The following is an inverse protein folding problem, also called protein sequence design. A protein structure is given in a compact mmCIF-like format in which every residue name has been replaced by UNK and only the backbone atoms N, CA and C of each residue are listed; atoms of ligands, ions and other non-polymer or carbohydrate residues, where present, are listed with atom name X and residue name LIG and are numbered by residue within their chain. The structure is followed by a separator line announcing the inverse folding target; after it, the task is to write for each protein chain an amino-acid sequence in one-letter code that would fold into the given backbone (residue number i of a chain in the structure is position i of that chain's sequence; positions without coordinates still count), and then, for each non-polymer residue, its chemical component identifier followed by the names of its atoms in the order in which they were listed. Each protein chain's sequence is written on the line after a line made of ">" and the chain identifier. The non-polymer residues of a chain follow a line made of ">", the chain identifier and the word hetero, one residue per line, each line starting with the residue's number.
data_IF_513435517391
#
_entry.id   IF_513435517391
#
_cell.length_a   1.000
_cell.length_b   1.000
_cell.length_c   1.000
_cell.angle_alpha   90.00
_cell.angle_beta   90.00
_cell.angle_gamma   90.00
#
_symmetry.space_group_name_H-M   'P 1'
#
loop_
_entity.id
_entity.type
_entity.pdbx_description
1 polymer ?
#
# COMPACT_ATOMS: atom_id res chain seq x y z
N UNK A 1 -30.98 26.59 26.82
CA UNK A 1 -32.52 25.84 25.97
C UNK A 1 -33.29 26.16 27.83
N UNK A 2 -34.88 26.12 26.94
CA UNK A 2 -35.99 26.35 28.18
C UNK A 2 -37.03 24.87 27.40
N UNK A 3 -37.63 24.48 28.19
CA UNK A 3 -38.77 23.62 28.14
C UNK A 3 -40.01 24.21 29.06
N UNK A 4 -41.09 24.19 28.67
CA UNK A 4 -42.63 24.06 29.57
C UNK A 4 -42.54 22.91 30.44
N UNK A 5 -42.52 23.75 31.97
CA UNK A 5 -42.69 22.76 32.77
C UNK A 5 -44.26 21.42 32.44
N UNK A 6 -44.93 22.29 32.21
CA UNK A 6 -46.03 21.69 31.35
C UNK A 6 -46.32 20.36 30.35
N UNK A 7 -44.53 20.03 29.98
CA UNK A 7 -44.49 19.02 28.25
C UNK A 7 -44.83 17.97 29.13
N UNK A 8 -45.34 17.04 28.89
CA UNK A 8 -45.36 15.90 29.10
C UNK A 8 -44.29 14.81 28.42
N UNK A 9 -43.63 15.30 27.75
CA UNK A 9 -42.41 14.10 26.76
C UNK A 9 -41.09 14.76 27.68
N UNK A 10 -40.87 16.09 27.62
CA UNK A 10 -39.54 16.75 27.86
C UNK A 10 -39.05 16.88 28.95
N UNK A 11 -38.07 17.12 29.52
CA UNK A 11 -37.93 18.09 30.62
C UNK A 11 -36.38 18.54 30.19
N UNK A 12 -35.71 19.79 30.91
CA UNK A 12 -34.68 19.86 30.90
C UNK A 12 -33.84 20.68 31.91
N UNK A 13 -32.74 21.25 32.03
CA UNK A 13 -32.09 22.10 33.53
C UNK A 13 -31.40 22.72 32.76
N UNK A 14 -31.59 23.30 31.87
CA UNK A 14 -31.32 24.62 31.30
C UNK A 14 -30.17 24.39 30.48
N UNK A 15 -29.22 23.31 30.02
CA UNK A 15 -27.97 22.74 29.40
C UNK A 15 -28.40 21.49 28.32
N UNK A 16 -29.07 20.38 29.20
CA UNK A 16 -29.88 19.78 27.87
C UNK A 16 -30.98 19.37 28.31
N UNK A 17 -31.53 18.34 27.28
CA UNK A 17 -33.09 18.03 26.94
C UNK A 17 -32.91 16.51 27.12
N UNK A 18 -34.20 15.90 28.33
CA UNK A 18 -34.03 14.56 28.72
C UNK A 18 -35.59 14.45 28.26
N UNK A 19 -35.99 13.10 28.25
CA UNK A 19 -37.06 12.48 28.43
C UNK A 19 -37.69 13.51 29.63
N UNK A 20 -39.36 12.87 29.85
CA UNK A 20 -39.82 14.11 30.98
C UNK A 20 -39.51 12.99 32.26
N UNK A 21 -38.96 11.96 32.91
CA UNK A 21 -38.11 11.28 33.63
C UNK A 21 -36.75 11.80 33.82
N UNK A 22 -36.43 12.17 32.62
CA UNK A 22 -34.51 12.57 33.08
C UNK A 22 -33.95 11.28 32.93
N UNK A 23 -34.18 10.41 32.03
CA UNK A 23 -34.02 9.05 31.74
C UNK A 23 -32.80 8.89 30.61
N UNK A 24 -33.57 9.43 29.65
CA UNK A 24 -32.85 9.41 28.60
C UNK A 24 -32.71 10.99 28.07
N UNK A 25 -30.98 11.23 27.74
CA UNK A 25 -30.60 12.55 27.28
C UNK A 25 -30.68 12.55 25.97
N UNK A 26 -31.26 13.46 25.41
CA UNK A 26 -31.56 13.77 23.67
C UNK A 26 -30.23 14.42 22.77
N UNK A 27 -30.13 16.15 23.43
CA UNK A 27 -29.01 16.62 23.24
C UNK A 27 -28.79 17.53 24.35
N UNK A 28 -28.02 18.47 23.68
CA UNK A 28 -27.34 19.69 24.71
C UNK A 28 -26.88 21.00 24.19
N UNK A 29 -27.22 21.96 24.69
CA UNK A 29 -26.09 23.11 24.18
C UNK A 29 -24.83 23.44 24.22
N UNK A 30 -23.92 23.93 23.52
CA UNK A 30 -22.35 23.76 23.60
C UNK A 30 -21.94 23.79 25.08
N UNK A 31 -21.03 23.27 25.23
CA UNK A 31 -20.36 22.94 26.82
C UNK A 31 -19.01 22.39 27.00
N UNK A 32 -18.33 23.09 27.87
CA UNK A 32 -16.97 22.99 27.87
C UNK A 32 -16.99 22.03 28.99
N UNK A 33 -17.85 21.69 29.71
CA UNK A 33 -17.85 20.75 30.72
C UNK A 33 -19.62 20.42 30.56
N UNK A 34 -19.52 18.75 31.78
CA UNK A 34 -21.11 18.37 31.98
C UNK A 34 -21.16 17.52 32.89
N UNK A 35 -21.84 17.53 33.96
CA UNK A 35 -22.04 16.29 35.05
C UNK A 35 -23.65 15.60 34.55
N UNK A 36 -23.54 14.60 34.00
CA UNK A 36 -24.98 13.80 33.90
C UNK A 36 -25.45 13.73 34.72
N UNK A 37 -26.91 13.84 34.86
CA UNK A 37 -27.81 13.63 36.24
C UNK A 37 -27.73 12.08 36.69
N UNK A 38 -27.82 11.62 37.71
CA UNK A 38 -27.82 10.01 38.32
C UNK A 38 -29.21 9.44 37.57
N UNK A 39 -30.06 9.89 37.29
CA UNK A 39 -31.00 9.45 36.56
C UNK A 39 -31.13 8.80 35.08
N UNK A 40 -30.24 9.79 34.32
CA UNK A 40 -29.88 9.53 33.24
C UNK A 40 -29.20 7.44 33.30
N UNK A 41 -29.89 7.06 32.27
CA UNK A 41 -29.36 5.97 31.77
C UNK A 41 -29.42 5.15 30.11
N UNK A 42 -29.66 6.77 29.78
CA UNK A 42 -29.48 6.26 28.30
C UNK A 42 -29.08 7.81 27.55
N UNK A 43 -27.92 7.38 26.66
CA UNK A 43 -27.67 8.83 25.77
C UNK A 43 -27.74 8.27 24.36
N UNK A 44 -28.90 9.34 24.48
CA UNK A 44 -29.48 9.20 22.88
C UNK A 44 -28.23 8.98 21.60
N UNK A 45 -28.14 9.12 20.84
CA UNK A 45 -27.84 9.42 19.26
C UNK A 45 -27.59 11.09 19.04
N UNK A 46 -26.16 11.06 19.36
CA UNK A 46 -25.67 12.52 18.77
C UNK A 46 -25.79 13.52 20.16
N UNK A 47 -25.93 12.96 20.80
CA UNK A 47 -26.13 13.89 22.38
C UNK A 47 -25.66 15.20 22.50
N UNK A 48 -23.84 14.92 23.03
CA UNK A 48 -22.82 15.40 22.75
C UNK A 48 -22.03 15.28 21.24
N UNK A 49 -22.51 15.03 20.28
CA UNK A 49 -22.16 15.74 19.07
C UNK A 49 -21.58 17.11 19.03
N UNK A 50 -20.47 17.02 17.92
CA UNK A 50 -19.79 18.27 18.24
C UNK A 50 -19.78 19.66 19.53
N UNK A 51 -19.19 18.98 20.22
CA UNK A 51 -19.31 19.33 21.28
C UNK A 51 -17.14 20.19 21.44
N UNK A 52 -17.51 21.08 20.40
CA UNK A 52 -15.34 21.29 20.15
C UNK A 52 -15.02 21.77 21.03
N UNK A 53 -15.86 23.01 22.20
CA UNK A 53 -15.00 23.12 23.26
C UNK A 53 -15.27 21.88 24.82
N UNK A 54 -15.70 21.39 24.73
CA UNK A 54 -15.76 20.10 25.71
C UNK A 54 -14.54 19.62 26.26
N UNK A 55 -13.81 20.04 27.35
CA UNK A 55 -12.61 19.30 28.08
C UNK A 55 -13.01 18.32 28.99
N UNK A 56 -14.42 17.67 29.47
CA UNK A 56 -14.59 16.95 30.54
C UNK A 56 -16.48 16.58 30.41
N UNK A 57 -16.55 15.72 30.96
CA UNK A 57 -17.61 14.54 31.00
C UNK A 57 -17.97 13.75 32.57
N UNK A 58 -18.44 14.23 33.26
CA UNK A 58 -18.98 12.92 34.38
C UNK A 58 -20.01 12.51 33.88
N UNK A 59 -19.74 10.80 33.39
CA UNK A 59 -20.69 9.77 33.54
C UNK A 59 -21.77 9.10 34.85
N UNK A 60 -22.90 9.35 34.99
CA UNK A 60 -23.75 8.81 36.02
C UNK A 60 -23.27 6.93 35.79
N UNK A 61 -23.13 6.71 37.29
CA UNK A 61 -23.01 5.27 37.31
C UNK A 61 -24.32 4.28 37.07
N UNK A 62 -25.53 4.89 36.89
CA UNK A 62 -26.79 3.87 36.11
C UNK A 62 -26.66 4.19 34.67
N UNK A 63 -25.85 4.36 34.06
CA UNK A 63 -25.76 4.89 32.43
C UNK A 63 -25.60 3.30 31.55
N UNK A 64 -26.32 2.61 31.10
CA UNK A 64 -26.74 1.74 30.26
C UNK A 64 -26.20 1.55 28.62
N UNK A 65 -26.14 2.60 28.27
CA UNK A 65 -26.08 2.63 26.89
C UNK A 65 -25.45 4.17 26.24
N UNK A 66 -24.39 3.94 25.40
CA UNK A 66 -24.52 5.39 24.69
C UNK A 66 -24.61 5.22 23.01
N UNK A 67 -25.39 6.13 22.70
CA UNK A 67 -25.92 6.09 21.30
C UNK A 67 -25.04 6.14 19.81
N UNK A 68 -25.23 5.98 18.86
CA UNK A 68 -24.69 6.37 18.00
C UNK A 68 -24.28 7.65 17.75
N UNK A 69 -23.21 7.98 16.98
CA UNK A 69 -22.06 9.07 17.28
C UNK A 69 -22.39 10.35 18.67
N UNK A 70 -22.69 9.47 19.89
CA UNK A 70 -23.17 10.48 21.28
C UNK A 70 -22.02 11.76 21.40
N UNK A 71 -20.38 11.23 21.14
CA UNK A 71 -19.80 12.13 21.59
C UNK A 71 -19.24 12.59 20.18
N UNK A 72 -19.08 12.25 18.67
CA UNK A 72 -18.79 12.41 17.84
C UNK A 72 -18.29 14.08 17.81
N UNK A 73 -16.80 14.08 17.70
CA UNK A 73 -16.42 15.50 17.34
C UNK A 73 -16.03 16.08 18.46
N UNK A 74 -16.09 15.68 19.37
CA UNK A 74 -15.53 16.15 21.01
C UNK A 74 -13.90 16.48 20.61
N UNK A 75 -13.73 17.58 20.22
CA UNK A 75 -12.15 17.68 19.48
C UNK A 75 -11.37 17.85 21.01
N UNK A 76 -11.66 18.49 21.94
CA UNK A 76 -10.87 18.75 23.55
C UNK A 76 -11.25 17.58 24.35
N UNK A 77 -12.14 16.92 24.47
CA UNK A 77 -12.32 15.61 25.26
C UNK A 77 -10.98 15.30 25.56
N UNK A 78 -10.22 14.80 26.50
CA UNK A 78 -9.34 14.46 26.95
C UNK A 78 -8.98 12.60 27.57
N UNK A 79 -9.91 13.01 28.21
CA UNK A 79 -10.44 11.48 29.21
C UNK A 79 -12.11 10.87 29.09
N UNK A 80 -12.51 10.12 29.28
CA UNK A 80 -13.65 9.47 29.34
C UNK A 80 -13.62 8.46 30.32
N UNK A 81 -14.08 8.29 31.29
CA UNK A 81 -14.69 6.99 32.09
C UNK A 81 -15.78 6.53 31.88
N UNK A 82 -16.01 5.27 30.99
CA UNK A 82 -17.03 4.78 30.83
C UNK A 82 -17.63 4.21 32.54
N UNK A 83 -19.10 4.21 32.92
CA UNK A 83 -19.16 3.32 34.05
C UNK A 83 -19.17 2.06 33.31
N UNK A 84 -19.31 0.96 34.39
CA UNK A 84 -19.10 -0.52 34.23
C UNK A 84 -20.76 -0.75 34.25
N UNK A 85 -21.55 -0.19 33.90
CA UNK A 85 -23.23 -0.50 33.63
C UNK A 85 -23.32 -0.51 32.44
N UNK A 86 -22.34 0.06 31.87
CA UNK A 86 -22.64 0.17 30.11
C UNK A 86 -22.70 -1.21 29.64
N UNK A 87 -23.58 -1.35 28.75
CA UNK A 87 -23.85 -2.52 27.84
C UNK A 87 -23.76 -2.24 26.77
N UNK A 88 -23.95 -1.30 26.36
CA UNK A 88 -23.87 -0.55 24.35
C UNK A 88 -23.14 0.66 23.99
N UNK A 89 -22.26 0.48 23.14
CA UNK A 89 -21.59 1.67 22.66
C UNK A 89 -21.89 1.74 21.14
N UNK A 90 -22.63 2.70 20.56
CA UNK A 90 -22.87 2.56 19.04
C UNK A 90 -21.84 2.99 18.64
N UNK A 91 -22.02 3.11 16.86
CA UNK A 91 -21.01 3.18 16.07
C UNK A 91 -20.93 4.86 15.89
N UNK A 92 -19.07 5.15 15.88
CA UNK A 92 -19.17 6.56 15.96
C UNK A 92 -19.33 7.28 17.25
N UNK A 93 -19.42 6.21 18.19
CA UNK A 93 -19.67 7.20 19.38
C UNK A 93 -18.83 8.04 19.79
N UNK A 94 -17.71 7.76 19.56
CA UNK A 94 -16.13 8.57 20.06
C UNK A 94 -15.77 8.93 19.04
N UNK A 95 -16.22 9.09 17.46
CA UNK A 95 -15.74 9.65 16.16
C UNK A 95 -15.04 10.35 16.45
N UNK A 96 -13.56 11.17 16.14
CA UNK A 96 -13.04 12.25 15.99
C UNK A 96 -12.98 12.81 17.31
N UNK A 97 -13.10 12.10 18.61
CA UNK A 97 -12.75 12.86 19.68
C UNK A 97 -10.80 13.08 19.90
N UNK A 98 -10.21 13.31 19.22
CA UNK A 98 -8.76 13.74 18.58
C UNK A 98 -7.64 14.35 19.66
N UNK A 99 -8.67 14.96 21.07
CA UNK A 99 -7.67 15.10 22.36
C UNK A 99 -7.91 13.27 23.23
N UNK A 100 -8.67 12.88 22.66
CA UNK A 100 -9.19 11.69 23.77
C UNK A 100 -8.05 10.55 23.63
N UNK A 101 -7.25 10.41 24.61
CA UNK A 101 -5.88 9.79 25.14
C UNK A 101 -6.17 9.01 26.06
N UNK A 102 -7.49 8.94 27.24
CA UNK A 102 -7.90 8.20 27.90
C UNK A 102 -9.06 7.62 28.40
N UNK A 103 -9.34 6.26 27.35
CA UNK A 103 -10.53 5.37 28.20
C UNK A 103 -10.51 4.38 28.20
N UNK A 104 -11.53 3.94 29.46
CA UNK A 104 -11.15 2.73 29.72
C UNK A 104 -12.77 1.86 28.97
N UNK A 105 -12.66 0.81 28.42
CA UNK A 105 -14.08 -0.03 28.02
C UNK A 105 -14.32 -1.24 29.18
N UNK A 106 -15.49 -0.74 29.04
CA UNK A 106 -15.92 -1.66 30.42
C UNK A 106 -15.81 -3.45 30.08
N UNK A 107 -16.11 -3.59 31.56
CA UNK A 107 -15.94 -5.19 30.80
C UNK A 107 -18.05 -5.24 31.03
N UNK A 108 -17.95 -6.65 30.01
CA UNK A 108 -19.51 -6.50 29.79
C UNK A 108 -19.58 -6.58 28.32
N UNK A 109 -18.77 -5.17 27.61
CA UNK A 109 -19.41 -5.12 26.50
C UNK A 109 -18.74 -6.42 25.59
N UNK A 110 -19.47 -7.01 24.73
CA UNK A 110 -19.43 -7.91 23.76
C UNK A 110 -19.02 -7.63 21.90
N UNK A 111 -18.97 -6.27 21.82
CA UNK A 111 -18.41 -5.78 20.30
C UNK A 111 -18.55 -4.50 20.33
N UNK A 112 -17.50 -3.60 19.78
CA UNK A 112 -17.07 -2.53 19.90
C UNK A 112 -17.35 -2.02 18.16
N UNK A 113 -18.61 -0.87 17.72
CA UNK A 113 -19.23 -0.47 16.86
C UNK A 113 -18.45 -0.51 15.83
N UNK A 114 -18.83 -0.23 14.83
CA UNK A 114 -17.89 0.14 13.53
C UNK A 114 -17.68 1.68 13.97
N UNK A 115 -16.31 2.80 13.40
CA UNK A 115 -15.90 3.83 13.87
C UNK A 115 -15.96 4.73 15.57
N UNK A 116 -15.72 3.27 16.42
CA UNK A 116 -16.41 3.71 17.57
C UNK A 116 -15.30 4.62 17.88
N UNK A 117 -14.01 4.36 18.06
CA UNK A 117 -13.26 5.16 18.16
C UNK A 117 -12.04 5.79 17.47
N UNK A 118 -12.71 6.28 15.82
CA UNK A 118 -12.26 6.22 14.81
C UNK A 118 -11.33 8.00 15.31
N UNK A 119 -10.26 8.43 14.86
CA UNK A 119 -9.69 9.56 14.27
C UNK A 119 -9.96 10.16 16.21
N UNK A 120 -9.69 9.10 17.28
CA UNK A 120 -9.13 9.33 18.05
C UNK A 120 -7.67 9.59 19.04
N UNK A 121 -7.38 10.21 19.98
CA UNK A 121 -5.90 10.36 20.22
C UNK A 121 -5.21 9.49 21.08
N UNK A 122 -5.94 8.20 21.21
CA UNK A 122 -5.39 7.37 22.30
C UNK A 122 -4.14 6.89 21.73
N UNK A 123 -3.51 6.59 22.64
CA UNK A 123 -2.00 5.27 22.67
C UNK A 123 -1.98 4.23 22.95
N UNK A 124 -2.93 3.87 23.56
CA UNK A 124 -2.77 2.31 24.21
C UNK A 124 -3.80 1.86 24.14
N UNK A 125 -4.36 0.78 24.36
CA UNK A 125 -5.96 0.44 24.72
C UNK A 125 -5.80 -0.92 24.89
N UNK A 126 -6.09 -1.55 26.17
CA UNK A 126 -6.92 -2.56 26.55
C UNK A 126 -8.23 -3.45 26.19
N UNK A 127 -8.11 -3.65 25.28
CA UNK A 127 -9.57 -4.59 25.08
C UNK A 127 -10.36 -5.40 25.83
N UNK A 128 -11.21 -5.26 26.91
CA UNK A 128 -11.44 -6.29 27.58
C UNK A 128 -11.58 -7.73 26.49
N UNK A 129 -11.74 -8.98 27.49
CA UNK A 129 -11.64 -10.60 26.76
C UNK A 129 -13.04 -10.98 26.50
N UNK A 130 -14.20 -9.98 27.11
CA UNK A 130 -15.38 -10.04 26.73
C UNK A 130 -15.90 -9.61 25.13
N UNK A 131 -15.24 -8.96 24.46
CA UNK A 131 -15.50 -8.03 23.22
C UNK A 131 -15.01 -9.78 22.03
N UNK A 132 -16.09 -9.90 21.53
CA UNK A 132 -15.64 -10.96 20.36
C UNK A 132 -15.83 -10.43 18.91
N UNK A 133 -16.00 -9.33 18.76
CA UNK A 133 -16.48 -8.10 17.83
C UNK A 133 -15.96 -6.89 17.60
N UNK A 134 -14.91 -6.83 16.53
CA UNK A 134 -14.95 -5.08 16.44
C UNK A 134 -15.13 -4.76 14.97
N UNK A 135 -15.81 -3.67 14.97
CA UNK A 135 -16.47 -3.01 13.76
C UNK A 135 -15.27 -2.52 12.74
N UNK A 136 -16.07 -2.30 11.63
CA UNK A 136 -15.47 -1.67 10.81
C UNK A 136 -14.52 -0.05 11.50
N UNK A 137 -13.23 -0.08 10.87
CA UNK A 137 -12.67 0.64 11.16
C UNK A 137 -12.80 1.52 12.65
N UNK A 138 -13.17 0.59 13.17
CA UNK A 138 -13.26 1.24 14.43
C UNK A 138 -12.20 2.05 15.40
N UNK A 139 -10.97 1.77 14.80
CA UNK A 139 -9.54 2.62 14.95
C UNK A 139 -9.21 3.35 14.15
N UNK A 140 -9.78 3.15 12.91
CA UNK A 140 -8.59 4.10 12.05
C UNK A 140 -8.89 5.75 12.09
N UNK A 141 -7.28 5.89 11.87
CA UNK A 141 -6.79 7.35 11.88
C UNK A 141 -6.78 6.95 13.31
N UNK A 142 -6.15 6.21 14.42
CA UNK A 142 -6.11 6.73 15.72
C UNK A 142 -4.41 6.61 15.53
N UNK A 143 -4.16 8.31 14.88
CA UNK A 143 -2.70 8.18 14.16
C UNK A 143 -1.92 8.33 15.81
N UNK A 144 -1.94 8.28 16.85
CA UNK A 144 -0.90 8.35 18.16
C UNK A 144 -1.01 6.82 18.89
N UNK A 145 -1.85 5.95 18.28
CA UNK A 145 -1.59 4.39 18.46
C UNK A 145 -0.72 3.91 18.54
N UNK A 146 0.05 3.42 19.34
CA UNK A 146 1.49 2.69 19.34
C UNK A 146 1.22 1.51 19.60
N UNK A 147 0.32 1.04 20.47
CA UNK A 147 -0.06 -0.43 20.41
C UNK A 147 -1.34 -0.63 21.39
N UNK A 148 -1.68 -1.81 20.73
CA UNK A 148 -3.26 -2.61 21.30
C UNK A 148 -3.35 -3.80 21.23
N UNK A 149 -3.90 -4.34 22.57
CA UNK A 149 -3.90 -5.69 22.76
C UNK A 149 -5.52 -6.01 22.86
N UNK A 150 -5.67 -7.28 21.57
CA UNK A 150 -6.59 -7.08 20.76
C UNK A 150 -7.03 -8.84 21.87
N UNK A 151 -8.54 -8.80 21.72
CA UNK A 151 -8.72 -10.18 22.58
C UNK A 151 -8.83 -11.59 21.98
N UNK A 152 -8.40 -12.48 22.39
CA UNK A 152 -8.72 -13.72 22.10
C UNK A 152 -9.35 -14.35 21.91
N UNK A 153 -10.44 -13.94 21.38
CA UNK A 153 -11.87 -14.27 21.14
C UNK A 153 -12.25 -13.96 20.02
N UNK A 154 -11.22 -12.90 18.46
CA UNK A 154 -11.84 -12.55 17.80
C UNK A 154 -11.19 -13.50 16.29
N UNK A 155 -12.11 -13.54 15.36
CA UNK A 155 -12.27 -14.52 14.44
C UNK A 155 -11.84 -13.55 13.72
N UNK A 156 -12.24 -12.19 13.26
CA UNK A 156 -11.76 -11.28 12.15
C UNK A 156 -11.10 -9.96 12.55
N UNK A 157 -10.22 -9.76 11.47
CA UNK A 157 -9.70 -8.33 11.79
C UNK A 157 -10.59 -7.23 10.41
N UNK A 158 -11.80 -6.79 10.77
CA UNK A 158 -12.72 -5.99 9.68
C UNK A 158 -11.74 -5.33 9.11
N UNK A 159 -12.58 -4.29 7.90
CA UNK A 159 -12.23 -3.42 6.74
C UNK A 159 -11.87 -2.25 7.79
N UNK A 160 -10.88 -1.68 7.57
CA UNK A 160 -10.02 -0.66 8.00
C UNK A 160 -9.59 -0.48 8.98
N UNK A 161 -9.77 -2.05 9.90
CA UNK A 161 -9.45 -1.83 11.33
C UNK A 161 -8.83 -0.55 12.00
N UNK A 162 -7.30 -0.80 11.58
CA UNK A 162 -6.04 0.41 11.96
C UNK A 162 -5.96 0.92 10.70
N UNK A 163 -6.79 1.39 9.73
CA UNK A 163 -6.19 2.08 8.63
C UNK A 163 -5.99 3.32 9.17
N UNK A 164 -4.68 3.95 8.86
CA UNK A 164 -4.34 5.42 8.91
C UNK A 164 -4.04 5.86 10.12
N UNK A 165 -3.25 4.41 11.03
CA UNK A 165 -2.81 3.82 12.67
C UNK A 165 -1.39 4.51 12.15
N UNK A 166 -0.98 5.64 12.16
CA UNK A 166 0.58 5.84 11.69
C UNK A 166 1.87 5.33 12.87
N UNK A 167 1.48 5.10 14.06
CA UNK A 167 2.56 5.22 15.07
C UNK A 167 2.37 4.32 15.27
N UNK A 168 0.92 3.27 15.00
CA UNK A 168 1.27 1.67 15.35
C UNK A 168 2.35 0.56 14.64
N UNK A 169 3.22 0.15 15.79
CA UNK A 169 4.38 -0.45 15.44
C UNK A 169 5.09 -1.95 16.07
N UNK A 170 3.81 -2.21 17.50
CA UNK A 170 3.39 -3.33 17.95
C UNK A 170 2.27 -3.66 18.07
N UNK A 171 1.83 -5.15 17.51
CA UNK A 171 0.53 -5.21 17.17
C UNK A 171 0.94 -6.73 17.33
N UNK A 172 0.23 -7.74 17.95
CA UNK A 172 -0.15 -9.51 18.00
C UNK A 172 -1.81 -9.36 17.45
N UNK A 173 -1.42 -10.13 16.49
CA UNK A 173 -2.64 -10.97 15.44
C UNK A 173 -3.06 -11.54 16.53
N UNK A 174 -4.35 -12.41 17.14
CA UNK A 174 -4.83 -13.08 18.01
C UNK A 174 -4.91 -14.66 17.20
N UNK A 175 -4.56 -15.52 18.32
CA UNK A 175 -4.39 -16.91 17.48
C UNK A 175 -5.52 -17.53 16.93
N UNK A 176 -6.50 -16.95 17.01
CA UNK A 176 -8.11 -17.38 16.46
C UNK A 176 -8.71 -16.78 15.58
N UNK A 177 -7.81 -15.52 14.71
CA UNK A 177 -8.08 -14.77 13.53
C UNK A 177 -7.95 -15.55 12.68
N UNK A 178 -9.09 -16.14 11.65
CA UNK A 178 -9.32 -16.93 10.54
C UNK A 178 -8.84 -15.86 9.40
N UNK A 179 -9.43 -14.08 9.33
CA UNK A 179 -9.96 -13.49 8.49
C UNK A 179 -9.35 -12.45 8.76
N UNK A 180 -8.45 -11.52 7.86
CA UNK A 180 -8.32 -10.21 7.61
C UNK A 180 -8.92 -9.83 6.45
N UNK A 181 -9.85 -8.39 6.79
CA UNK A 181 -9.99 -7.54 5.65
C UNK A 181 -9.40 -6.43 5.17
N UNK A 182 -9.62 -6.11 4.07
CA UNK A 182 -8.75 -5.03 3.38
C UNK A 182 -8.72 -3.76 4.12
N UNK A 183 -7.58 -2.96 3.76
CA UNK A 183 -6.97 -1.68 4.56
C UNK A 183 -6.95 -2.19 6.27
N UNK A 184 -6.94 -3.31 6.50
CA UNK A 184 -6.90 -3.19 7.86
C UNK A 184 -6.18 -2.82 8.79
N UNK A 185 -4.30 -2.93 8.12
CA UNK A 185 -3.36 -2.12 8.91
C UNK A 185 -2.66 -1.11 7.50
N UNK A 186 -3.48 -0.41 6.59
CA UNK A 186 -3.25 0.54 5.62
C UNK A 186 -2.49 1.92 6.46
N UNK A 187 -1.70 2.16 5.62
CA UNK A 187 -1.05 3.31 6.68
C UNK A 187 -0.66 3.25 7.82
N UNK A 188 -0.49 1.70 8.29
CA UNK A 188 0.79 1.89 9.74
C UNK A 188 1.70 1.88 9.32
N UNK A 189 2.01 3.38 9.14
CA UNK A 189 3.63 3.80 8.83
C UNK A 189 5.13 3.50 9.55
N UNK A 190 4.25 2.90 10.93
CA UNK A 190 5.85 2.73 11.88
C UNK A 190 5.70 1.63 12.25
N UNK A 191 4.90 0.26 11.42
CA UNK A 191 4.86 -1.33 11.48
C UNK A 191 6.28 -1.64 11.22
N UNK A 192 6.72 -2.61 11.55
CA UNK A 192 8.16 -3.37 11.13
C UNK A 192 7.93 -4.56 10.56
N UNK A 193 7.21 -5.23 11.33
CA UNK A 193 7.05 -6.73 11.22
C UNK A 193 5.79 -7.08 11.38
N UNK A 194 5.13 -8.00 10.99
CA UNK A 194 3.73 -8.79 11.71
C UNK A 194 3.96 -10.09 11.41
N UNK A 195 3.13 -10.80 11.92
CA UNK A 195 3.40 -12.03 12.13
C UNK A 195 1.54 -12.69 12.18
N UNK A 196 1.70 -13.15 10.80
CA UNK A 196 0.35 -14.02 11.00
C UNK A 196 -0.05 -15.28 10.77
N UNK A 197 -1.11 -15.35 12.27
CA UNK A 197 -1.51 -16.75 13.21
C UNK A 197 -1.39 -18.07 12.37
N UNK A 198 -1.64 -19.06 12.91
CA UNK A 198 -1.59 -20.16 12.29
C UNK A 198 -3.14 -20.61 12.06
N UNK A 199 -4.09 -20.19 12.58
CA UNK A 199 -5.33 -20.21 12.08
C UNK A 199 -6.16 -19.45 10.93
N UNK A 200 -4.78 -18.54 10.13
CA UNK A 200 -5.52 -17.76 9.14
C UNK A 200 -4.90 -18.58 7.64
N UNK A 201 -6.53 -18.48 7.72
CA UNK A 201 -7.19 -18.84 6.20
C UNK A 201 -7.30 -17.79 4.67
N UNK A 202 -7.80 -16.54 5.46
CA UNK A 202 -8.83 -15.87 4.28
C UNK A 202 -7.69 -14.28 4.52
N UNK A 203 -7.42 -14.04 3.45
CA UNK A 203 -6.89 -12.57 3.11
C UNK A 203 -7.53 -11.98 2.45
N UNK A 204 -9.33 -11.02 2.50
CA UNK A 204 -9.88 -10.59 1.50
C UNK A 204 -9.42 -8.62 0.77
N UNK A 205 -8.92 -9.14 -0.21
CA UNK A 205 -8.57 -8.15 -1.08
C UNK A 205 -9.29 -7.87 -2.17
N UNK A 206 -9.91 -6.46 -2.02
CA UNK A 206 -11.21 -6.42 -3.55
C UNK A 206 -10.54 -5.75 -4.17
N UNK A 207 -11.11 -7.15 -5.03
CA UNK A 207 -10.38 -6.87 -6.80
C UNK A 207 -9.64 -5.47 -7.25
N UNK A 208 -10.99 -4.58 -6.83
CA UNK A 208 -11.71 -3.27 -7.26
C UNK A 208 -10.64 -2.02 -6.71
N UNK A 209 -10.63 -2.23 -4.92
CA UNK A 209 -10.10 -1.15 -4.37
C UNK A 209 -8.60 -0.63 -4.85
N UNK A 210 -8.34 0.67 -4.65
CA UNK A 210 -6.98 1.08 -4.54
C UNK A 210 -5.79 1.07 -3.61
N UNK A 211 -6.06 -0.10 -2.65
CA UNK A 211 -5.60 -0.15 -1.51
C UNK A 211 -5.41 -1.41 -1.39
N UNK A 212 -5.16 -2.13 0.05
CA UNK A 212 -4.72 -3.55 0.20
C UNK A 212 -4.43 -3.29 1.72
N UNK A 213 -4.33 -5.07 1.87
CA UNK A 213 -4.41 -4.98 3.68
C UNK A 213 -3.30 -4.22 4.33
N UNK A 214 -2.01 -4.16 3.22
CA UNK A 214 -0.71 -3.83 3.64
C UNK A 214 -0.47 -2.60 3.28
N UNK A 215 -1.39 -2.01 2.33
CA UNK A 215 -0.80 -0.45 1.74
C UNK A 215 -0.57 0.44 2.58
N UNK A 216 0.63 1.53 1.96
CA UNK A 216 1.23 2.74 2.98
C UNK A 216 2.48 2.02 4.19
N UNK A 217 2.21 0.54 4.30
CA UNK A 217 3.26 -0.08 5.64
C UNK A 217 4.71 0.28 5.22
N UNK A 218 4.66 2.20 5.09
CA UNK A 218 6.29 2.17 4.96
C UNK A 218 7.07 1.78 5.20
N UNK A 219 7.12 1.76 6.56
CA UNK A 219 8.36 1.04 7.66
C UNK A 219 8.16 -0.55 7.15
N UNK A 220 7.39 -1.32 7.11
CA UNK A 220 7.04 -2.71 6.95
C UNK A 220 8.25 -3.42 6.37
N UNK A 221 9.08 -4.33 7.06
CA UNK A 221 10.39 -4.81 6.31
C UNK A 221 10.12 -6.84 6.08
N UNK A 222 9.13 -7.21 6.86
CA UNK A 222 8.94 -8.57 7.05
C UNK A 222 6.97 -9.00 7.03
N UNK A 223 6.80 -10.14 6.59
CA UNK A 223 5.45 -10.54 7.30
C UNK A 223 5.83 -11.64 7.08
N UNK A 224 5.57 -12.22 8.90
CA UNK A 224 5.84 -13.85 9.16
C UNK A 224 4.84 -14.38 9.18
N UNK A 225 4.92 -15.82 9.20
CA UNK A 225 3.64 -16.56 9.07
C UNK A 225 3.80 -17.45 10.40
N UNK A 226 3.10 -17.56 11.39
CA UNK A 226 3.16 -18.87 12.07
C UNK A 226 3.26 -19.77 11.74
N UNK A 227 4.17 -21.02 12.26
CA UNK A 227 4.40 -22.30 12.35
C UNK A 227 2.98 -22.96 11.96
N UNK A 228 2.69 -23.79 11.10
CA UNK A 228 0.98 -24.99 11.59
C UNK A 228 0.14 -24.22 10.87
N UNK A 229 0.32 -22.47 10.41
CA UNK A 229 -0.79 -22.33 9.06
C UNK A 229 -0.71 -23.58 7.71
N UNK A 230 -2.09 -23.50 7.23
CA UNK A 230 -1.96 -24.64 6.18
C UNK A 230 -2.16 -23.63 4.69
N UNK A 231 -2.27 -22.16 5.04
CA UNK A 231 -2.54 -21.79 3.57
C UNK A 231 -1.54 -20.54 2.85
N UNK A 232 -0.62 -20.13 4.09
CA UNK A 232 -0.05 -19.19 4.00
C UNK A 232 1.45 -19.98 4.25
N UNK A 233 2.75 -19.08 3.83
CA UNK A 233 4.37 -19.33 4.13
C UNK A 233 5.03 -18.40 3.80
N UNK A 234 5.94 -17.94 4.77
CA UNK A 234 6.85 -16.84 4.55
C UNK A 234 8.69 -17.42 4.10
N UNK A 235 9.06 -16.30 3.18
CA UNK A 235 10.50 -16.60 3.30
C UNK A 235 11.30 -15.86 4.45
N UNK A 236 10.64 -15.12 5.57
CA UNK A 236 11.11 -14.41 6.25
C UNK A 236 11.09 -12.60 5.86
N UNK A 237 10.65 -12.49 4.82
CA UNK A 237 10.17 -11.53 4.34
C UNK A 237 8.72 -11.21 3.74
N UNK A 238 8.61 -11.91 2.47
CA UNK A 238 7.49 -11.89 1.98
C UNK A 238 6.52 -13.04 2.47
N UNK A 239 5.22 -12.75 1.67
CA UNK A 239 4.11 -13.70 2.11
C UNK A 239 4.08 -14.43 0.69
N UNK A 240 3.89 -15.83 1.02
CA UNK A 240 3.33 -16.82 -0.03
C UNK A 240 2.17 -17.34 0.24
N UNK A 241 1.68 -18.01 -0.66
CA UNK A 241 0.59 -19.49 -0.23
C UNK A 241 1.50 -20.75 0.27
N UNK A 242 1.08 -21.51 0.46
CA UNK A 242 1.73 -22.79 1.40
C UNK A 242 2.63 -23.86 0.32
N UNK A 243 2.68 -23.64 -1.04
CA UNK A 243 3.35 -24.13 -2.19
C UNK A 243 4.82 -23.22 -2.33
N UNK A 244 4.74 -21.85 -2.02
CA UNK A 244 5.29 -21.34 -2.08
C UNK A 244 5.75 -21.04 -3.85
N UNK A 245 4.62 -20.96 -4.58
CA UNK A 245 4.93 -20.88 -5.81
C UNK A 245 3.73 -19.52 -6.32
N UNK A 246 2.96 -18.71 -5.32
CA UNK A 246 2.76 -17.85 -5.40
C UNK A 246 3.19 -16.77 -4.39
N UNK A 247 3.73 -15.39 -5.03
CA UNK A 247 3.75 -14.42 -4.07
C UNK A 247 2.70 -13.48 -3.56
N UNK A 248 2.34 -13.51 -2.72
CA UNK A 248 0.84 -13.36 -1.99
C UNK A 248 0.94 -11.60 -2.06
N UNK A 249 1.74 -11.10 -0.91
CA UNK A 249 2.76 -9.67 -0.63
C UNK A 249 3.78 -9.94 -0.40
N UNK A 250 4.30 -8.47 -0.84
CA UNK A 250 5.44 -7.88 -0.45
C UNK A 250 5.35 -6.72 -0.08
N UNK A 251 6.73 -6.30 1.37
CA UNK A 251 7.02 -5.89 2.66
C UNK A 251 6.99 -4.44 1.26
N UNK A 252 6.48 -3.19 2.43
CA UNK A 252 6.89 -1.82 1.36
C UNK A 252 8.06 -1.58 1.42
N UNK A 253 8.33 -1.72 2.57
CA UNK A 253 9.95 -1.01 3.31
C UNK A 253 10.89 -1.70 2.85
N UNK A 254 11.17 -2.79 2.18
CA UNK A 254 12.14 -3.94 1.78
C UNK A 254 12.27 -3.05 -0.40
N UNK A 255 13.79 -2.60 -0.48
CA UNK A 255 14.04 -2.10 -1.18
C UNK A 255 14.71 -3.06 -2.62
N UNK A 256 14.71 -4.34 -2.04
CA UNK A 256 15.35 -5.23 -3.64
C UNK A 256 14.28 -6.92 -3.36
N UNK A 257 14.12 -7.39 -4.43
CA UNK A 257 13.64 -8.47 -4.28
C UNK A 257 13.92 -9.57 -5.59
N UNK A 258 14.81 -10.75 -4.88
CA UNK A 258 15.00 -11.87 -5.50
C UNK A 258 13.97 -12.79 -5.84
N UNK A 259 12.80 -12.67 -6.71
CA UNK A 259 11.80 -13.95 -6.83
C UNK A 259 12.57 -15.31 -6.93
N UNK A 260 12.22 -16.24 -6.40
CA UNK A 260 12.48 -17.69 -6.15
C UNK A 260 12.29 -18.31 -7.13
N UNK A 261 13.12 -19.87 -7.53
CA UNK A 261 12.74 -20.50 -8.60
C UNK A 261 10.83 -21.07 -8.87
N UNK A 262 10.50 -21.00 -7.57
CA UNK A 262 9.34 -21.77 -7.31
C UNK A 262 8.26 -21.10 -7.04
N UNK A 263 8.66 -19.55 -7.91
CA UNK A 263 7.48 -18.82 -7.92
C UNK A 263 7.12 -19.08 -9.24
N UNK A 264 5.46 -19.23 -9.44
CA UNK A 264 5.15 -19.13 -11.10
C UNK A 264 4.41 -18.46 -10.96
N UNK A 265 3.74 -17.19 -9.81
CA UNK A 265 2.70 -16.12 -10.20
C UNK A 265 3.15 -15.18 -8.61
N UNK A 266 3.10 -13.62 -9.67
CA UNK A 266 3.02 -12.64 -9.32
C UNK A 266 1.91 -12.24 -8.86
N UNK A 267 1.26 -12.55 -7.45
CA UNK A 267 0.26 -12.27 -7.19
C UNK A 267 -0.43 -11.11 -7.44
N UNK A 268 -2.03 -11.03 -7.61
CA UNK A 268 -3.13 -9.94 -7.80
C UNK A 268 -2.05 -8.93 -6.50
N UNK A 269 -2.09 -7.45 -6.70
CA UNK A 269 -1.66 -6.91 -6.08
C UNK A 269 -0.26 -6.71 -4.79
N UNK A 270 0.10 -7.71 -5.35
CA UNK A 270 1.70 -8.03 -4.50
C UNK A 270 2.70 -6.98 -4.26
N UNK A 271 3.25 -6.38 -4.77
CA UNK A 271 3.81 -5.43 -4.61
C UNK A 271 3.14 -3.71 -5.01
N UNK A 272 1.48 -3.95 -4.47
CA UNK A 272 0.74 -2.58 -4.90
C UNK A 272 1.37 -1.60 -3.62
N UNK A 273 1.66 -0.63 -4.56
CA UNK A 273 2.28 0.43 -4.18
C UNK A 273 3.51 0.42 -3.72
N UNK A 274 4.45 -0.40 -3.73
CA UNK A 274 5.69 -0.82 -2.88
C UNK A 274 6.91 0.02 -3.81
N UNK A 275 6.84 1.68 -3.05
CA UNK A 275 7.75 3.04 -3.07
C UNK A 275 8.77 2.69 -3.03
N UNK A 276 9.25 1.80 -2.07
CA UNK A 276 10.63 1.56 -1.60
C UNK A 276 11.45 0.79 -2.90
N UNK A 277 10.77 -0.33 -3.68
CA UNK A 277 11.00 -1.15 -4.25
C UNK A 277 11.77 -0.58 -5.59
N UNK A 278 13.40 -1.41 -5.96
CA UNK A 278 14.19 -0.50 -6.93
C UNK A 278 14.30 -1.94 -7.87
N UNK A 279 14.93 -3.32 -7.44
CA UNK A 279 15.31 -3.63 -7.98
C UNK A 279 14.96 -5.04 -7.62
N UNK A 280 14.22 -5.78 -9.41
CA UNK A 280 13.55 -6.65 -9.35
C UNK A 280 14.56 -7.86 -9.64
N UNK A 281 14.66 -8.99 -9.19
CA UNK A 281 16.01 -10.37 -9.65
C UNK A 281 14.92 -11.31 -9.69
N UNK A 282 15.56 -12.00 -10.75
CA UNK A 282 14.49 -13.52 -10.57
C UNK A 282 16.08 -14.16 -9.98
N UNK A 283 15.46 -15.72 -9.54
CA UNK A 283 16.56 -16.71 -9.76
C UNK A 283 16.43 -17.33 -10.78
N UNK A 284 17.84 -18.27 -11.47
CA UNK A 284 18.00 -19.37 -12.18
C UNK A 284 17.06 -20.34 -12.12
N UNK A 285 16.65 -20.48 -13.15
CA UNK A 285 15.34 -21.27 -13.05
C UNK A 285 14.09 -21.28 -13.33
N UNK A 286 13.57 -19.63 -12.55
CA UNK A 286 12.46 -18.93 -12.74
C UNK A 286 11.47 -19.52 -14.41
N UNK A 287 10.50 -20.26 -14.42
CA UNK A 287 9.96 -20.33 -15.77
C UNK A 287 8.50 -20.48 -15.57
N UNK A 288 7.69 -19.97 -16.47
CA UNK A 288 6.13 -19.82 -17.03
C UNK A 288 5.72 -19.00 -15.98
N UNK A 289 6.41 -17.80 -15.36
CA UNK A 289 6.01 -16.67 -14.69
C UNK A 289 4.57 -15.91 -15.26
N UNK A 290 3.69 -16.23 -14.16
CA UNK A 290 2.79 -15.11 -14.40
C UNK A 290 2.77 -13.65 -13.68
N UNK A 291 2.42 -12.60 -14.13
CA UNK A 291 2.42 -11.05 -13.25
C UNK A 291 0.67 -11.22 -13.17
N UNK A 292 0.17 -11.21 -11.93
CA UNK A 292 -1.32 -10.53 -12.29
C UNK A 292 -1.53 -9.29 -12.53
N UNK A 293 -2.89 -8.92 -12.19
CA UNK A 293 -3.60 -7.81 -12.46
C UNK A 293 -2.92 -6.80 -11.70
N UNK A 294 -2.24 -5.59 -11.56
CA UNK A 294 -1.85 -4.71 -10.63
C UNK A 294 -0.89 -5.12 -9.41
N UNK A 295 -0.07 -6.04 -10.06
CA UNK A 295 1.19 -6.76 -9.33
C UNK A 295 1.77 -5.82 -8.63
N UNK A 296 2.24 -4.54 -9.54
CA UNK A 296 3.29 -3.64 -9.19
C UNK A 296 2.54 -1.75 -9.43
N UNK A 297 1.10 -2.32 -9.39
CA UNK A 297 0.71 -0.78 -9.81
C UNK A 297 0.96 0.02 -8.56
N UNK A 298 1.26 1.18 -8.62
CA UNK A 298 1.87 2.83 -7.95
C UNK A 298 3.36 2.37 -7.44
N UNK A 299 4.24 1.05 -7.94
CA UNK A 299 5.41 1.16 -7.72
C UNK A 299 6.50 2.41 -8.57
N UNK A 300 6.41 3.59 -7.46
CA UNK A 300 7.10 4.81 -7.85
C UNK A 300 8.99 4.78 -8.68
N UNK A 301 9.63 3.66 -8.05
CA UNK A 301 11.07 4.37 -7.86
C UNK A 301 11.84 2.74 -8.40
N UNK A 302 10.95 2.15 -9.48
CA UNK A 302 11.50 1.00 -9.98
C UNK A 302 12.62 1.32 -11.00
N UNK A 303 14.57 0.83 -10.39
CA UNK A 303 15.49 1.18 -11.30
C UNK A 303 15.20 0.72 -12.34
N UNK A 304 15.45 -0.82 -12.37
CA UNK A 304 15.34 -1.49 -13.17
C UNK A 304 14.14 -2.60 -13.28
N UNK A 305 13.74 -3.29 -14.29
CA UNK A 305 12.96 -4.33 -14.70
C UNK A 305 13.24 -5.31 -16.09
N UNK A 306 13.30 -6.41 -15.87
CA UNK A 306 14.17 -7.14 -16.82
C UNK A 306 12.36 -8.40 -17.10
N UNK A 307 12.13 -8.09 -18.61
CA UNK A 307 11.54 -8.80 -19.27
C UNK A 307 12.20 -9.74 -19.84
N UNK A 308 12.24 -11.18 -19.25
CA UNK A 308 13.34 -12.54 -19.84
C UNK A 308 11.86 -13.70 -20.49
N UNK A 309 12.59 -14.68 -21.01
CA UNK A 309 11.89 -15.72 -21.40
C UNK A 309 10.97 -16.25 -20.64
N UNK A 310 11.67 -16.49 -19.28
CA UNK A 310 10.89 -16.77 -18.10
C UNK A 310 9.59 -16.02 -17.92
N UNK A 311 8.96 -15.09 -18.26
CA UNK A 311 7.92 -14.47 -17.90
C UNK A 311 6.89 -15.06 -18.96
N UNK A 312 5.96 -15.51 -18.72
CA UNK A 312 5.10 -15.84 -19.78
C UNK A 312 4.27 -15.14 -20.24
N UNK A 313 3.30 -14.58 -18.97
CA UNK A 313 2.58 -13.35 -19.32
C UNK A 313 2.26 -12.46 -18.14
N UNK A 314 2.06 -11.24 -17.93
CA UNK A 314 1.72 -9.75 -18.24
C UNK A 314 -0.11 -9.10 -18.01
N UNK A 315 -0.40 -9.44 -16.70
CA UNK A 315 -1.81 -9.07 -16.97
C UNK A 315 -2.43 -7.51 -16.78
N UNK A 316 -3.60 -7.07 -16.94
CA UNK A 316 -3.73 -6.05 -17.04
C UNK A 316 -3.24 -5.41 -16.26
N UNK A 317 -3.03 -4.10 -16.38
CA UNK A 317 -2.64 -2.78 -14.98
C UNK A 317 -1.54 -3.30 -14.81
N UNK A 318 -1.15 -4.39 -14.68
CA UNK A 318 -0.06 -5.14 -13.65
C UNK A 318 0.97 -3.90 -13.08
N UNK A 319 1.58 -2.85 -14.21
CA UNK A 319 2.46 -1.87 -14.05
C UNK A 319 1.75 -0.29 -13.63
N UNK A 320 0.48 -0.71 -13.30
CA UNK A 320 -0.48 0.56 -13.59
C UNK A 320 0.14 1.95 -12.39
N UNK A 321 0.05 3.26 -13.27
CA UNK A 321 0.85 4.53 -12.32
C UNK A 321 1.95 4.20 -12.09
N UNK A 322 2.85 3.15 -12.59
CA UNK A 322 4.30 3.34 -11.86
C UNK A 322 5.20 4.07 -12.56
N UNK A 323 6.44 3.81 -11.96
CA UNK A 323 7.80 4.32 -12.80
C UNK A 323 8.97 3.76 -13.18
N UNK A 324 9.22 3.21 -14.11
CA UNK A 324 10.24 2.40 -13.76
C UNK A 324 11.43 3.00 -14.95
N UNK A 325 12.55 3.00 -14.45
CA UNK A 325 13.96 4.01 -14.88
C UNK A 325 14.34 3.22 -16.04
N UNK A 326 14.55 1.61 -16.06
CA UNK A 326 15.33 1.17 -17.10
C UNK A 326 13.90 -0.38 -17.23
N UNK A 327 13.69 -0.45 -18.10
CA UNK A 327 12.78 -1.62 -18.76
C UNK A 327 13.49 -2.20 -20.06
N UNK A 328 13.87 -3.45 -19.71
CA UNK A 328 15.03 -4.49 -20.63
C UNK A 328 14.26 -5.68 -21.09
N UNK A 329 14.08 -5.80 -22.37
CA UNK A 329 13.38 -7.12 -22.93
C UNK A 329 14.57 -8.00 -23.82
N UNK A 330 14.70 -9.17 -22.51
CA UNK A 330 15.58 -9.61 -23.06
C UNK A 330 15.38 -10.66 -24.45
N UNK A 331 14.64 -11.03 -24.86
CA UNK A 331 13.53 -12.07 -25.80
C UNK A 331 12.14 -11.30 -26.76
N UNK A 332 12.50 -11.25 -27.77
CA UNK A 332 11.47 -11.08 -29.05
C UNK A 332 10.20 -11.72 -28.40
N UNK A 333 8.59 -10.25 -28.65
CA UNK A 333 7.71 -10.78 -28.15
C UNK A 333 6.51 -10.95 -28.57
N UNK A 334 5.77 -11.44 -29.24
CA UNK A 334 4.73 -11.87 -29.72
C UNK A 334 3.96 -10.50 -29.58
N UNK A 335 2.89 -9.74 -30.77
CA UNK A 335 2.04 -8.39 -30.48
C UNK A 335 1.57 -8.55 -29.42
N UNK A 336 0.63 -9.40 -28.99
CA UNK A 336 -0.50 -10.16 -27.90
C UNK A 336 0.17 -10.01 -26.85
N UNK A 337 1.72 -9.84 -26.55
CA UNK A 337 2.04 -9.38 -25.09
C UNK A 337 2.10 -7.80 -25.00
N UNK A 338 1.93 -7.08 -26.18
CA UNK A 338 1.83 -5.72 -25.68
C UNK A 338 0.58 -5.30 -25.71
N UNK A 339 -0.34 -5.88 -26.14
CA UNK A 339 -1.83 -5.58 -26.18
C UNK A 339 -2.66 -5.91 -24.76
N UNK A 340 -2.14 -6.50 -23.82
CA UNK A 340 -2.57 -6.23 -22.31
C UNK A 340 -2.61 -4.85 -21.84
N UNK A 341 -2.41 -3.83 -21.95
CA UNK A 341 -2.10 -2.47 -21.26
C UNK A 341 -1.70 -3.02 -19.72
N UNK A 342 -0.33 -3.61 -19.48
CA UNK A 342 -0.28 -3.91 -18.51
C UNK A 342 1.07 -2.65 -18.01
N UNK A 343 1.39 -1.61 -18.95
CA UNK A 343 2.21 -0.44 -18.59
C UNK A 343 0.93 1.17 -18.62
N UNK A 344 -0.28 0.65 -18.54
CA UNK A 344 -1.32 2.01 -18.04
C UNK A 344 -0.98 3.15 -17.59
N UNK A 345 -0.59 3.97 -17.70
CA UNK A 345 -0.10 4.70 -17.02
C UNK A 345 0.99 5.07 -16.11
N UNK A 346 2.04 3.91 -16.74
CA UNK A 346 3.29 3.53 -16.23
C UNK A 346 4.27 4.80 -16.74
N UNK A 347 5.31 5.47 -16.60
CA UNK A 347 6.32 6.61 -17.27
C UNK A 347 7.33 5.29 -17.19
N UNK A 348 7.97 5.20 -18.35
CA UNK A 348 9.30 4.76 -18.23
C UNK A 348 10.62 5.46 -19.18
N UNK A 349 11.50 5.61 -18.37
CA UNK A 349 12.55 6.37 -18.70
C UNK A 349 13.00 6.03 -20.09
N UNK A 350 13.75 4.66 -20.12
CA UNK A 350 14.56 3.99 -21.02
C UNK A 350 14.05 2.37 -21.41
N UNK A 351 13.77 2.29 -22.72
CA UNK A 351 13.37 0.74 -22.80
C UNK A 351 14.66 0.16 -23.76
N UNK A 352 15.15 -0.95 -23.36
CA UNK A 352 16.18 -1.98 -24.20
C UNK A 352 15.44 -3.00 -24.39
N UNK A 353 15.17 -3.34 -25.91
CA UNK A 353 14.10 -4.04 -26.32
C UNK A 353 14.84 -4.50 -27.73
N UNK A 354 14.47 -6.01 -28.30
CA UNK A 354 14.76 -6.48 -29.93
C UNK A 354 14.43 -5.56 -30.76
N UNK A 355 14.87 -5.10 -31.65
CA UNK A 355 14.97 -4.42 -32.77
C UNK A 355 13.34 -4.16 -33.81
N UNK A 356 13.24 -5.60 -33.26
CA UNK A 356 11.77 -6.61 -33.81
C UNK A 356 10.66 -5.81 -33.14
N UNK A 357 10.96 -5.42 -31.53
CA UNK A 357 9.74 -4.94 -31.00
C UNK A 357 9.14 -4.06 -31.11
N UNK A 358 10.39 -2.92 -31.22
CA UNK A 358 10.74 -1.58 -31.13
C UNK A 358 9.44 -0.78 -31.78
N UNK A 359 9.12 -1.53 -32.98
CA UNK A 359 7.75 -0.34 -33.66
C UNK A 359 6.36 -0.81 -32.85
N UNK A 360 6.40 -1.97 -32.38
CA UNK A 360 5.69 -2.25 -31.42
C UNK A 360 5.18 -1.55 -30.19
N UNK A 361 6.28 -1.56 -29.57
CA UNK A 361 6.40 -0.48 -28.11
C UNK A 361 6.51 0.79 -28.87
N UNK A 362 6.28 1.44 -29.53
CA UNK A 362 6.39 2.77 -29.93
C UNK A 362 5.05 3.50 -29.54
N UNK A 363 3.81 1.97 -30.84
CA UNK A 363 2.93 2.37 -30.32
C UNK A 363 2.40 2.81 -29.06
N UNK A 364 2.64 2.11 -27.92
CA UNK A 364 2.02 2.10 -26.66
C UNK A 364 3.04 3.28 -25.58
N UNK A 365 4.18 3.22 -26.03
CA UNK A 365 5.02 4.13 -25.13
C UNK A 365 6.05 5.46 -25.69
N UNK A 366 6.00 6.56 -25.71
CA UNK A 366 6.80 7.76 -25.72
C UNK A 366 8.00 7.80 -24.95
N UNK A 367 9.24 7.01 -25.17
CA UNK A 367 9.93 6.65 -24.11
C UNK A 367 11.17 6.46 -24.59
N UNK A 368 12.42 6.84 -24.62
CA UNK A 368 13.74 6.07 -25.23
C UNK A 368 13.73 5.00 -25.65
N UNK A 369 14.01 4.38 -26.88
CA UNK A 369 13.98 3.10 -27.30
C UNK A 369 15.24 3.34 -27.62
N UNK A 370 15.92 2.24 -27.26
CA UNK A 370 17.12 1.13 -27.06
C UNK A 370 17.06 -0.08 -28.06
N UNK A 371 17.83 -0.19 -29.53
CA UNK A 371 18.00 -1.79 -29.24
C UNK A 371 19.13 -2.33 -28.93
N UNK A 372 18.51 -3.89 -28.43
CA UNK A 372 19.53 -4.81 -27.84
C UNK A 372 20.67 -5.22 -28.27
N UNK A 373 20.68 -4.98 -29.49
CA UNK A 373 21.31 -5.83 -30.37
C UNK A 373 22.50 -4.42 -30.86
N UNK A 374 22.00 -3.10 -30.52
CA UNK A 374 23.08 -1.93 -31.45
C UNK A 374 24.06 -2.11 -30.70
N UNK A 375 25.07 -1.86 -31.95
CA UNK A 375 26.37 -1.41 -31.51
C UNK A 375 26.71 0.17 -31.63
N UNK A 376 27.01 0.88 -30.25
CA UNK A 376 27.22 2.16 -30.50
C UNK A 376 28.55 2.46 -30.63
N UNK A 377 28.47 3.24 -31.48
CA UNK A 377 30.06 3.92 -31.74
C UNK A 377 30.13 5.56 -31.32
N UNK A 378 31.04 5.91 -30.50
CA UNK A 378 31.03 7.22 -29.39
C UNK A 378 31.27 8.61 -30.67
N UNK A 379 30.75 9.29 -30.53
CA UNK A 379 30.16 10.66 -31.22
C UNK A 379 31.43 11.44 -31.15
N UNK A 380 32.54 10.88 -30.57
CA UNK A 380 33.96 11.40 -30.87
C UNK A 380 35.20 10.69 -31.42
N UNK A 381 34.38 9.51 -32.42
CA UNK A 381 35.94 8.90 -33.38
C UNK A 381 36.03 10.77 -34.03
N UNK A 382 37.89 10.81 -33.80
CA UNK A 382 38.53 11.50 -34.74
C UNK A 382 39.20 10.87 -35.92
N UNK A 383 39.27 10.64 -37.14
CA UNK A 383 39.34 10.11 -38.28
C UNK A 383 40.95 10.49 -38.49
N UNK A 384 41.80 9.71 -38.67
CA UNK A 384 42.80 9.64 -39.69
C UNK A 384 42.86 8.11 -40.25
N UNK A 385 43.16 8.27 -41.84
CA UNK A 385 43.00 6.93 -42.16
C UNK A 385 43.94 5.78 -41.82
N UNK A 386 42.89 5.24 -41.23
CA UNK A 386 43.07 3.58 -40.70
C UNK A 386 41.64 2.29 -40.27
N UNK A 387 41.23 1.59 -41.34
CA UNK A 387 39.99 0.53 -41.09
C UNK A 387 40.27 0.49 -39.37
N UNK A 388 39.00 0.62 -38.66
CA UNK A 388 39.16 0.94 -37.24
C UNK A 388 38.42 -0.98 -37.23
N UNK A 389 39.24 -1.83 -36.70
CA UNK A 389 38.45 -3.21 -36.33
C UNK A 389 37.70 -3.08 -34.80
N UNK A 390 36.84 -3.19 -34.53
CA UNK A 390 35.68 -3.27 -33.70
C UNK A 390 35.76 -4.73 -33.37
N UNK A 391 35.99 -5.52 -32.09
CA UNK A 391 35.78 -6.97 -31.41
C UNK A 391 34.46 -6.68 -30.69
N UNK A 392 33.05 -7.02 -30.99
CA UNK A 392 32.29 -7.28 -29.79
C UNK A 392 32.36 -7.50 -29.03
N UNK A 393 33.02 -6.88 -27.58
CA UNK A 393 33.10 -6.68 -26.25
C UNK A 393 32.16 -6.48 -25.61
N UNK A 394 31.53 -6.46 -24.53
CA UNK A 394 30.48 -6.13 -24.35
C UNK A 394 31.47 -5.40 -23.03
N UNK A 395 30.85 -3.99 -23.27
CA UNK A 395 30.80 -2.74 -21.80
C UNK A 395 32.28 -2.57 -21.57
N UNK A 396 33.22 -1.82 -23.01
CA UNK A 396 34.02 -0.98 -22.56
C UNK A 396 34.35 0.41 -22.89
N UNK A 397 34.48 1.48 -22.43
CA UNK A 397 35.35 2.77 -23.36
C UNK A 397 36.17 2.79 -23.68
N UNK A 398 36.39 3.15 -24.96
CA UNK A 398 37.65 3.82 -25.84
C UNK A 398 38.38 5.00 -25.54
N UNK A 399 39.88 5.17 -25.21
CA UNK A 399 40.90 5.92 -25.15
C UNK A 399 42.04 6.50 -25.94
N UNK A 400 41.68 7.82 -26.63
CA UNK A 400 43.07 8.47 -27.39
C UNK A 400 42.82 8.95 -28.55
N UNK A 401 42.50 10.24 -28.75
CA UNK A 401 42.10 11.00 -30.14
C UNK A 401 42.27 12.14 -30.14
N UNK A 402 43.24 12.84 -29.56
CA UNK A 402 43.22 14.18 -29.78
C UNK A 402 43.72 15.13 -31.46
N UNK A 403 43.27 15.94 -31.82
CA UNK A 403 43.62 16.51 -33.05
C UNK A 403 43.31 16.67 -34.17
N UNK A 404 42.03 17.07 -35.22
CA UNK A 404 42.07 17.63 -36.31
C UNK A 404 40.89 18.91 -36.60
N UNK A 405 40.40 19.12 -37.75
CA UNK A 405 40.00 20.78 -37.41
C UNK A 405 37.98 20.27 -38.37
N UNK A 406 37.56 21.65 -37.68
CA UNK A 406 36.06 21.49 -37.65
C UNK A 406 35.74 21.79 -38.83
N UNK A 407 34.24 20.66 -39.02
CA UNK A 407 33.43 20.77 -40.21
C UNK A 407 33.58 19.84 -41.55
N UNK A 408 33.93 18.78 -40.98
CA UNK A 408 33.88 17.32 -41.91
C UNK A 408 32.92 16.45 -40.80
N UNK A 409 31.58 16.03 -41.84
CA UNK A 409 30.85 15.50 -41.03
C UNK A 409 31.21 14.01 -41.36
N UNK A 410 31.22 12.78 -41.03
CA UNK A 410 31.72 11.63 -40.97
C UNK A 410 30.75 10.57 -41.87
N UNK A 411 30.10 9.90 -43.28
CA UNK A 411 29.57 8.99 -43.30
C UNK A 411 29.99 7.67 -42.53
N UNK A 412 29.29 7.06 -41.78
CA UNK A 412 29.44 5.53 -41.59
C UNK A 412 29.33 4.49 -42.22
N UNK A 413 30.03 3.78 -43.67
CA UNK A 413 29.82 2.87 -43.71
C UNK A 413 29.86 1.00 -42.77
N UNK A 414 28.94 0.43 -42.93
CA UNK A 414 28.78 -1.08 -42.85
C UNK A 414 29.08 -1.83 -44.12
N UNK A 415 30.16 -2.13 -44.99
CA UNK A 415 29.63 -2.80 -46.22
C UNK A 415 29.60 -1.56 -47.12
N UNK A 416 28.55 -1.82 -47.93
CA UNK A 416 27.91 -0.51 -48.67
C UNK A 416 27.13 -0.13 -48.50
N UNK A 417 26.55 -0.69 -47.20
CA UNK A 417 25.24 0.23 -46.53
C UNK A 417 25.57 1.68 -45.65
N UNK A 418 25.00 2.58 -46.00
CA UNK A 418 25.40 3.89 -44.87
C UNK A 418 24.70 4.32 -44.14
N UNK A 419 24.87 4.23 -42.78
CA UNK A 419 24.05 4.49 -42.00
C UNK A 419 24.44 5.73 -41.79
N UNK A 420 23.16 6.40 -41.50
CA UNK A 420 22.45 7.80 -41.05
C UNK A 420 22.56 7.83 -39.41
N UNK A 421 22.80 9.11 -38.95
CA UNK A 421 22.77 9.05 -37.67
C UNK A 421 21.57 9.54 -37.20
N UNK A 422 21.45 9.19 -36.24
CA UNK A 422 19.76 9.92 -35.18
C UNK A 422 20.00 11.30 -35.46
N UNK A 423 18.95 11.85 -34.65
CA UNK A 423 18.34 13.33 -34.27
C UNK A 423 19.37 13.68 -33.22
N UNK A 424 20.31 12.90 -32.22
CA UNK A 424 21.22 13.12 -31.39
C UNK A 424 22.55 12.76 -31.72
N UNK A 425 22.99 12.59 -32.88
CA UNK A 425 24.43 12.62 -34.02
C UNK A 425 24.89 11.13 -33.50
N UNK A 426 23.98 9.86 -32.97
CA UNK A 426 24.36 8.56 -33.11
C UNK A 426 24.07 7.37 -34.41
N UNK A 427 25.21 6.75 -34.68
CA UNK A 427 25.09 5.96 -36.17
C UNK A 427 24.71 4.51 -34.92
N UNK A 428 22.88 4.62 -35.63
CA UNK A 428 22.39 3.13 -35.64
C UNK A 428 22.66 1.97 -36.63
N UNK A 429 22.80 1.27 -36.40
CA UNK A 429 22.66 -0.15 -37.51
C UNK A 429 22.11 -1.57 -36.37
N UNK A 430 20.93 -1.69 -37.44
CA UNK A 430 19.75 -3.11 -36.53
C UNK A 430 20.59 -4.23 -37.39
N UNK A 431 20.48 -5.76 -36.89
CA UNK A 431 20.71 -6.77 -37.40
C UNK A 431 22.36 -7.59 -37.84
N UNK A 432 23.15 -6.91 -36.73
CA UNK A 432 24.66 -7.40 -36.81
C UNK A 432 24.36 -8.90 -35.92
N UNK A 433 25.39 -10.04 -36.59
CA UNK A 433 25.65 -10.82 -36.04
C UNK A 433 26.54 -10.83 -34.79
N UNK A 434 26.30 -11.16 -33.75
CA UNK A 434 27.44 -11.28 -32.84
C UNK A 434 28.78 -12.19 -33.23
N UNK A 435 29.94 -11.67 -32.49
CA UNK A 435 30.91 -12.34 -33.24
C UNK A 435 31.43 -12.03 -34.45
N UNK A 436 30.50 -11.34 -35.17
CA UNK A 436 31.48 -11.36 -36.24
C UNK A 436 32.40 -9.84 -36.65
N UNK A 437 33.75 -9.71 -36.80
CA UNK A 437 34.70 -8.72 -36.66
C UNK A 437 33.67 -8.02 -37.89
N UNK A 438 33.08 -6.06 -37.74
CA UNK A 438 32.65 -5.24 -38.86
C UNK A 438 33.90 -4.64 -39.14
N UNK A 439 34.40 -4.22 -40.58
CA UNK A 439 35.12 -3.32 -41.06
C UNK A 439 34.74 -1.89 -41.27
N UNK A 440 34.80 -0.80 -40.06
CA UNK A 440 33.90 0.37 -40.89
C UNK A 440 34.98 1.17 -41.80
N UNK A 441 34.28 1.97 -42.78
CA UNK A 441 35.60 2.84 -42.85
C UNK A 441 34.90 3.82 -42.93
N UNK A 442 35.34 5.16 -42.21
CA UNK A 442 34.82 6.24 -41.61
C UNK A 442 35.39 6.88 -42.64
#
# INVERSE_FOLDING_TARGET
>A
IKVSPANPYFSTDGKAIFNKDKTVLYTTIPLTSYNIPSTVRELESYAFSAQTDMTSITMPEGLTSIGRSAFSSCYKLEQLVIPSTVRSIDAGAFHGCSALNKINIPQGIKSLADGVLSNSGIKTLDIPSSVNYIGERAFSKCKSLLSINLPDGLTLLNYGLFEECEQLSDIQIPSTVTTIKEDAFNGCKALKTITLPASLSTLENEPYSGSGIFSGCSALKSILVEAGNKYFESDGTALYNKTKDTLICFPRGVTDVVVPQSVKTIGRKAFFGCDSLQNIMFDDGVSDLVIEERAFEKCKNINKFVITSAIKEVKYDAFKDAHINQLIITTTRPESFYRTYFLSGCTIETIYAPASDLSTIKNYKSSSLIPLDAIYVASDITIGSRSIAFKLVKNETPSGLDELPANTYPCVKIGDTEIEADENGRYVHAGLVPERTFTYTI
#
